data_IF_111504085049
#
_entry.id   IF_111504085049
#
_cell.length_a   1.000
_cell.length_b   1.000
_cell.length_c   1.000
_cell.angle_alpha   90.00
_cell.angle_beta   90.00
_cell.angle_gamma   90.00
#
_symmetry.space_group_name_H-M   'P 1'
#
loop_
_entity.id
_entity.type
_entity.pdbx_description
1 polymer ?
#
# COMPACT_ATOMS: atom_id res chain seq x y z
N UNK A 1 18.00 15.16 8.96
CA UNK A 1 16.32 14.08 9.82
C UNK A 1 15.58 14.42 8.88
N UNK A 2 14.97 13.32 9.16
CA UNK A 2 13.50 12.62 8.47
C UNK A 2 13.58 11.94 7.04
N UNK A 3 14.21 10.57 7.79
CA UNK A 3 13.65 9.61 6.14
C UNK A 3 12.24 8.83 6.96
N UNK A 4 11.33 9.68 7.43
CA UNK A 4 9.81 9.43 7.22
C UNK A 4 8.81 8.80 6.39
N UNK A 5 9.53 8.62 5.11
CA UNK A 5 8.72 8.32 3.98
C UNK A 5 8.58 6.50 4.24
N UNK A 6 9.40 5.82 4.90
CA UNK A 6 8.89 4.40 4.80
C UNK A 6 7.93 4.37 5.99
N UNK A 7 7.90 5.10 7.15
CA UNK A 7 6.39 4.72 7.78
C UNK A 7 5.29 5.30 7.21
N UNK A 8 4.98 6.08 6.74
CA UNK A 8 4.32 6.80 6.06
C UNK A 8 3.47 5.63 4.92
N UNK A 9 4.70 4.95 4.25
CA UNK A 9 3.74 3.69 2.89
C UNK A 9 3.53 2.25 4.22
N UNK A 10 3.54 2.41 5.48
CA UNK A 10 3.06 0.86 5.99
C UNK A 10 1.64 1.52 6.56
N UNK A 11 1.61 3.10 7.23
CA UNK A 11 0.55 3.76 7.70
C UNK A 11 -1.02 3.21 6.37
N UNK A 12 0.28 3.99 5.38
CA UNK A 12 -0.91 3.85 3.98
C UNK A 12 -1.45 2.52 3.55
N UNK A 13 -0.46 1.40 3.59
CA UNK A 13 -0.54 0.28 3.50
C UNK A 13 -1.53 -0.36 4.38
N UNK A 14 -1.74 -0.23 5.78
CA UNK A 14 -2.30 -0.25 6.52
C UNK A 14 -1.81 -1.75 7.52
N UNK A 15 -0.32 -2.00 6.96
CA UNK A 15 0.67 -2.84 7.64
C UNK A 15 1.58 -2.35 9.19
N UNK A 16 1.37 -3.39 9.48
CA UNK A 16 2.87 -3.12 10.55
C UNK A 16 4.21 -2.73 9.83
N UNK A 17 4.84 -1.75 10.38
CA UNK A 17 6.59 -1.96 9.81
C UNK A 17 7.39 -2.76 10.55
N UNK A 18 6.96 -3.84 10.99
CA UNK A 18 7.32 -4.92 11.15
C UNK A 18 7.11 -6.36 10.31
N UNK A 19 6.00 -6.06 9.00
CA UNK A 19 5.50 -7.12 8.06
C UNK A 19 6.89 -7.09 7.59
N UNK A 20 6.63 -9.15 7.16
CA UNK A 20 7.20 -9.37 5.80
C UNK A 20 6.76 -8.72 4.51
N UNK A 21 7.25 -9.26 4.02
CA UNK A 21 7.41 -9.31 2.05
C UNK A 21 5.84 -9.90 1.91
N UNK A 22 5.81 -11.11 2.25
CA UNK A 22 4.86 -11.85 2.50
C UNK A 22 3.51 -11.07 2.83
N UNK A 23 3.49 -10.62 3.89
CA UNK A 23 2.16 -9.76 4.21
C UNK A 23 1.90 -8.55 3.57
N UNK A 24 3.12 -7.76 2.97
CA UNK A 24 3.04 -7.01 2.07
C UNK A 24 2.10 -7.27 1.12
N UNK A 25 2.98 -8.07 -0.06
CA UNK A 25 2.45 -8.65 -0.59
C UNK A 25 0.36 -9.16 -0.56
N UNK A 26 0.25 -9.76 0.07
CA UNK A 26 -1.12 -10.46 0.34
C UNK A 26 -2.28 -8.83 0.97
N UNK A 27 -1.82 -8.00 1.69
CA UNK A 27 -2.41 -6.70 1.89
C UNK A 27 -1.96 -6.16 0.92
N UNK A 28 -1.21 -6.07 -0.44
CA UNK A 28 -1.32 -5.24 -1.33
C UNK A 28 -2.15 -5.74 -2.38
N UNK A 29 -2.22 -6.97 -2.67
CA UNK A 29 -3.53 -7.94 -3.42
C UNK A 29 -4.99 -7.73 -3.23
N UNK A 30 -5.03 -7.27 -1.68
CA UNK A 30 -6.12 -6.92 -1.20
C UNK A 30 -6.96 -5.51 -1.43
N UNK A 31 -6.29 -4.15 -1.01
CA UNK A 31 -5.95 -3.02 -1.15
C UNK A 31 -6.23 -2.99 -2.65
N UNK A 32 -5.23 -3.63 -3.80
CA UNK A 32 -5.65 -3.54 -5.16
C UNK A 32 -6.68 -3.46 -5.90
N UNK A 33 -7.16 -4.62 -5.43
CA UNK A 33 -8.42 -5.69 -5.79
C UNK A 33 -9.69 -4.44 -4.99
N UNK A 34 -9.95 -3.64 -3.95
CA UNK A 34 -10.72 -3.32 -3.57
C UNK A 34 -10.66 -1.44 -3.92
N UNK A 35 -9.06 -1.08 -4.29
CA UNK A 35 -9.52 0.28 -4.79
C UNK A 35 -9.22 -0.04 -6.19
N UNK A 36 -9.54 -0.86 -6.93
CA UNK A 36 -9.46 -0.90 -8.31
C UNK A 36 -10.34 0.02 -8.81
N UNK A 37 -10.72 1.00 -9.70
CA UNK A 37 -11.48 1.88 -10.41
C UNK A 37 -12.55 1.25 -11.32
N UNK A 38 -12.44 -0.12 -11.19
CA UNK A 38 -14.05 -0.88 -11.68
C UNK A 38 -14.76 -1.07 -10.48
N UNK A 39 -14.37 -1.44 -9.40
CA UNK A 39 -15.04 -0.88 -8.46
C UNK A 39 -15.34 0.30 -7.77
N UNK A 40 -16.98 1.00 -8.42
CA UNK A 40 -17.13 2.38 -8.88
C UNK A 40 -17.77 3.00 -7.63
N UNK A 41 -18.19 1.86 -6.28
CA UNK A 41 -18.05 2.94 -4.74
C UNK A 41 -16.76 2.55 -3.89
N UNK A 42 -15.71 2.24 -4.14
CA UNK A 42 -14.49 2.32 -3.53
C UNK A 42 -13.16 2.36 -4.42
N UNK A 43 -13.40 2.90 -5.79
CA UNK A 43 -12.09 2.78 -6.57
C UNK A 43 -11.58 3.85 -6.54
N UNK A 44 -10.40 4.03 -6.04
CA UNK A 44 -9.74 5.36 -5.72
C UNK A 44 -8.45 5.29 -6.43
N UNK A 45 -8.01 5.69 -7.65
CA UNK A 45 -7.57 5.83 -8.13
C UNK A 45 -5.61 6.45 -7.31
N UNK A 46 -6.10 7.23 -7.26
CA UNK A 46 -4.97 8.30 -5.57
C UNK A 46 -4.60 7.48 -4.78
N UNK A 47 -5.62 6.25 -4.54
CA UNK A 47 -5.46 5.45 -2.79
C UNK A 47 -4.28 4.34 -3.61
N UNK A 48 -4.75 3.75 -4.85
CA UNK A 48 -4.38 2.77 -5.80
C UNK A 48 -2.50 3.16 -5.93
N UNK A 49 -2.24 4.20 -6.46
CA UNK A 49 -1.00 5.13 -6.94
C UNK A 49 0.00 4.82 -5.44
N UNK A 50 -1.09 5.15 -4.08
CA UNK A 50 -0.42 5.37 -3.13
C UNK A 50 -0.15 3.94 -2.79
N UNK A 51 -0.60 3.18 -2.37
CA UNK A 51 -0.35 1.98 -2.26
C UNK A 51 0.36 0.91 -3.28
N UNK A 52 0.62 1.26 -4.64
CA UNK A 52 1.81 0.70 -5.32
C UNK A 52 2.83 1.59 -5.11
N UNK A 53 3.02 2.78 -5.10
CA UNK A 53 4.27 3.15 -4.45
C UNK A 53 4.88 2.80 -3.34
N UNK A 54 3.90 2.50 -2.02
CA UNK A 54 4.64 2.34 -0.66
C UNK A 54 5.22 0.72 -1.03
N UNK A 55 4.33 0.00 -1.57
CA UNK A 55 4.72 -1.78 -2.10
C UNK A 55 6.15 -1.64 -2.54
N UNK A 56 5.95 -0.44 -3.74
CA UNK A 56 7.36 -0.52 -4.42
C UNK A 56 8.27 0.07 -3.69
N UNK A 57 8.46 0.73 -2.54
CA UNK A 57 9.52 1.24 -1.98
C UNK A 57 9.79 0.46 -0.75
N UNK A 58 9.32 -0.22 -0.31
CA UNK A 58 8.99 -1.61 0.72
C UNK A 58 9.52 -3.10 0.00
N UNK A 59 9.78 -2.82 -0.70
CA UNK A 59 10.04 -4.45 -1.70
C UNK A 59 11.71 -4.08 -2.53
N UNK A 60 11.70 -2.73 -2.44
CA UNK A 60 13.37 -2.62 -2.81
C UNK A 60 13.76 -2.37 -1.71
#
# INVERSE_FOLDING_TARGET
MNDDSISDYYEDLQVSPNADQETLERIYRMLAKRYHPDNGCTGCVDKFDVVTKAYQVLSD
#
